data_IF_389153574377
#
_entry.id   IF_389153574377
#
_cell.length_a   1.000
_cell.length_b   1.000
_cell.length_c   1.000
_cell.angle_alpha   90.00
_cell.angle_beta   90.00
_cell.angle_gamma   90.00
#
_symmetry.space_group_name_H-M   'P 1'
#
loop_
_entity.id
_entity.type
_entity.pdbx_description
1 polymer ?
#
# COMPACT_ATOMS: atom_id res chain seq x y z
N UNK A 1 6.78 -4.85 32.34
CA UNK A 1 5.90 -3.47 31.29
C UNK A 1 6.73 -4.16 30.34
N UNK A 2 6.39 -4.84 29.40
CA UNK A 2 6.36 -5.53 27.75
C UNK A 2 6.33 -4.29 27.47
N UNK A 3 7.81 -3.34 26.51
CA UNK A 3 7.25 -2.34 25.70
C UNK A 3 6.64 -2.58 23.87
N UNK A 4 5.73 -1.89 24.18
CA UNK A 4 4.67 -2.10 22.62
C UNK A 4 5.55 -1.88 21.72
N UNK A 5 5.97 -2.72 20.70
CA UNK A 5 6.92 -2.11 20.00
C UNK A 5 5.96 -2.37 18.37
N UNK A 6 6.13 -1.23 17.24
CA UNK A 6 5.82 -1.58 15.96
C UNK A 6 6.73 -2.06 15.53
N UNK A 7 6.03 -2.57 14.59
CA UNK A 7 7.15 -3.88 13.06
C UNK A 7 6.67 -3.03 12.01
N UNK A 8 7.56 -2.86 11.43
CA UNK A 8 7.34 -2.28 9.66
C UNK A 8 7.51 -3.00 8.48
N UNK A 9 7.78 -2.96 7.60
CA UNK A 9 8.40 -3.33 6.07
C UNK A 9 8.12 -2.46 5.10
N UNK A 10 8.67 -1.60 4.49
CA UNK A 10 8.47 -0.95 3.01
C UNK A 10 8.87 -1.40 2.52
N UNK A 11 8.07 -1.03 1.26
CA UNK A 11 9.12 -1.36 -0.45
C UNK A 11 8.61 -0.23 -1.40
N UNK A 12 9.61 0.21 -2.17
CA UNK A 12 9.03 1.52 -3.24
C UNK A 12 8.85 0.91 -4.36
N UNK A 13 7.74 1.21 -5.01
CA UNK A 13 7.78 0.77 -6.44
C UNK A 13 8.99 1.63 -7.11
N UNK A 14 9.32 0.21 -7.90
CA UNK A 14 10.44 0.00 -9.03
C UNK A 14 9.83 0.96 -10.19
N UNK A 15 8.89 1.40 -10.60
CA UNK A 15 8.62 2.27 -11.85
C UNK A 15 8.32 3.47 -11.37
N UNK A 16 8.20 4.73 -11.99
CA UNK A 16 7.63 5.40 -12.27
C UNK A 16 6.45 6.19 -13.03
N UNK A 17 5.69 6.96 -11.93
CA UNK A 17 4.52 7.26 -11.98
C UNK A 17 4.00 8.57 -12.80
N UNK A 18 4.05 9.33 -13.83
CA UNK A 18 4.07 10.66 -14.18
C UNK A 18 2.54 11.52 -13.57
N UNK A 19 2.25 12.19 -13.03
CA UNK A 19 1.20 12.65 -13.04
C UNK A 19 0.81 14.17 -13.31
N UNK A 20 -0.26 14.24 -14.09
CA UNK A 20 -0.62 15.55 -15.06
C UNK A 20 -0.99 16.87 -14.06
N UNK A 21 -1.01 18.22 -14.01
CA UNK A 21 -1.57 19.13 -13.22
C UNK A 21 -3.04 18.23 -12.89
N UNK A 22 -3.22 19.13 -11.40
CA UNK A 22 -2.32 20.08 -10.44
C UNK A 22 -1.14 18.75 -9.47
N UNK A 23 -1.06 18.18 -9.49
CA UNK A 23 -0.25 17.23 -8.42
C UNK A 23 1.40 17.39 -9.40
N UNK A 24 1.15 17.16 -11.37
CA UNK A 24 2.31 17.52 -11.65
C UNK A 24 3.52 16.65 -11.40
N UNK A 25 4.27 15.35 -11.91
CA UNK A 25 5.93 15.59 -11.84
C UNK A 25 5.72 13.90 -11.73
N UNK A 26 7.04 13.18 -12.16
CA UNK A 26 7.49 11.86 -11.74
C UNK A 26 6.75 11.58 -10.25
N UNK A 27 6.79 10.33 -10.10
CA UNK A 27 6.94 9.75 -8.57
C UNK A 27 6.51 8.30 -7.84
N UNK A 28 6.79 7.89 -7.05
CA UNK A 28 6.40 6.70 -6.73
C UNK A 28 5.54 6.28 -5.84
N UNK A 29 5.43 5.09 -5.45
CA UNK A 29 4.24 4.98 -4.87
C UNK A 29 5.23 3.94 -3.08
N UNK A 30 5.07 4.01 -2.38
CA UNK A 30 5.38 3.06 -1.09
C UNK A 30 4.27 1.87 -0.85
N UNK A 31 4.75 0.58 -0.88
CA UNK A 31 4.11 0.03 0.10
C UNK A 31 4.50 -0.38 1.05
N UNK A 32 3.55 -0.66 2.51
CA UNK A 32 3.66 -0.42 3.85
C UNK A 32 2.96 -1.85 4.35
N UNK A 33 3.63 -2.85 5.05
CA UNK A 33 2.90 -3.64 6.10
C UNK A 33 3.35 -3.73 7.60
N UNK A 34 2.30 -3.01 8.18
CA UNK A 34 2.67 -2.75 9.88
C UNK A 34 2.07 -3.38 10.37
N UNK A 35 2.71 -3.88 11.95
CA UNK A 35 2.31 -4.36 13.16
C UNK A 35 2.32 -3.46 14.27
N UNK A 36 1.34 -3.03 14.46
CA UNK A 36 1.11 -2.04 15.76
C UNK A 36 0.01 -2.66 16.73
N UNK A 37 1.16 -2.75 17.63
CA UNK A 37 0.17 -3.61 18.98
C UNK A 37 -1.22 -3.28 19.69
N UNK A 38 -1.15 -2.10 19.48
CA UNK A 38 -2.95 -1.37 19.63
C UNK A 38 -3.43 -1.22 18.36
N UNK A 39 -2.93 -1.31 17.23
CA UNK A 39 -3.96 -0.83 15.95
C UNK A 39 -3.96 -1.77 15.51
N UNK A 40 -3.39 -2.91 15.34
CA UNK A 40 -3.51 -4.28 15.06
C UNK A 40 -2.27 -4.06 12.95
N UNK A 41 -2.62 -5.05 12.18
CA UNK A 41 -1.83 -4.87 11.13
C UNK A 41 -2.65 -4.65 9.83
N UNK A 42 -1.76 -3.77 9.07
CA UNK A 42 -1.95 -2.55 8.07
C UNK A 42 -1.21 -3.21 7.13
N UNK A 43 -2.00 -3.24 5.73
CA UNK A 43 -1.56 -3.39 4.32
C UNK A 43 -1.78 -1.79 3.85
N UNK A 44 -0.38 -0.94 3.80
CA UNK A 44 -0.81 0.15 3.42
C UNK A 44 0.02 0.90 1.87
N UNK A 45 -0.81 1.34 1.00
CA UNK A 45 -0.10 1.70 0.19
C UNK A 45 -0.11 3.19 -0.29
N UNK A 46 0.98 4.11 -0.20
CA UNK A 46 0.56 5.42 -0.13
C UNK A 46 1.37 5.85 -1.35
N UNK A 47 1.12 7.44 -1.65
CA UNK A 47 1.86 7.93 -3.37
C UNK A 47 2.70 8.97 -2.92
N UNK A 48 3.49 9.91 -3.64
CA UNK A 48 4.25 11.28 -2.92
C UNK A 48 3.31 12.51 -3.37
N UNK A 49 2.32 12.67 -4.33
CA UNK A 49 1.44 13.80 -4.84
C UNK A 49 0.08 12.76 -5.60
N UNK A 50 -0.78 13.55 -4.86
CA UNK A 50 -2.12 12.93 -5.02
C UNK A 50 -3.10 13.03 -4.65
N UNK A 51 -4.34 12.93 -5.04
CA UNK A 51 -5.82 12.29 -4.25
C UNK A 51 -5.88 10.68 -4.66
N UNK A 52 -5.97 9.98 -3.86
CA UNK A 52 -6.51 8.84 -4.19
C UNK A 52 -7.60 8.79 -3.87
N UNK A 53 -8.71 8.13 -4.56
CA UNK A 53 -10.17 8.53 -4.35
C UNK A 53 -10.94 6.94 -3.51
N UNK A 54 -10.27 7.24 -1.84
CA UNK A 54 -11.02 6.06 -1.06
C UNK A 54 -11.31 6.78 0.04
N UNK A 55 -12.59 6.82 0.06
CA UNK A 55 -12.65 7.53 1.56
C UNK A 55 -12.90 6.86 2.97
N UNK A 56 -13.19 7.51 3.85
CA UNK A 56 -12.46 6.85 5.26
C UNK A 56 -14.24 6.03 5.22
N UNK A 57 -15.38 6.53 5.05
CA UNK A 57 -16.38 5.88 5.55
C UNK A 57 -17.37 5.09 4.29
N UNK A 58 -16.52 4.90 3.01
CA UNK A 58 -16.97 4.12 2.09
C UNK A 58 -15.56 3.49 1.72
N UNK A 59 -16.24 1.73 1.32
CA UNK A 59 -15.18 0.72 1.14
C UNK A 59 -14.98 1.37 -0.57
N UNK A 60 -13.39 1.37 -1.02
CA UNK A 60 -13.02 1.23 -2.57
C UNK A 60 -12.46 0.15 -2.84
N UNK A 61 -12.47 -0.08 -3.90
CA UNK A 61 -11.76 -0.83 -4.84
C UNK A 61 -9.85 -1.12 -5.46
N UNK A 62 -9.44 -1.73 -4.78
CA UNK A 62 -8.14 -1.82 -5.15
C UNK A 62 -7.52 -2.81 -5.86
N UNK A 63 -7.33 -3.18 -6.65
CA UNK A 63 -6.82 -3.77 -7.80
C UNK A 63 -5.67 -4.59 -7.32
N UNK A 64 -5.09 -5.43 -7.28
CA UNK A 64 -4.01 -6.30 -7.03
C UNK A 64 -3.60 -7.64 -7.79
N UNK A 65 -2.72 -7.74 -8.16
CA UNK A 65 -1.79 -8.18 -9.22
C UNK A 65 -0.38 -8.75 -8.33
N UNK A 66 -0.38 -10.31 -8.40
CA UNK A 66 0.75 -10.85 -7.13
C UNK A 66 1.27 -11.99 -9.03
N UNK A 67 2.41 -11.36 -8.91
CA UNK A 67 3.32 -12.05 -10.51
C UNK A 67 2.08 -12.00 -11.65
N UNK A 68 1.97 -12.67 -12.56
CA UNK A 68 0.81 -13.20 -13.44
C UNK A 68 -0.25 -13.95 -13.05
N UNK A 69 -0.67 -13.75 -12.13
CA UNK A 69 -1.58 -14.56 -11.34
C UNK A 69 -2.98 -13.69 -12.38
N UNK A 70 -4.19 -13.77 -11.86
CA UNK A 70 -5.44 -13.01 -11.90
C UNK A 70 -5.44 -12.15 -11.35
N UNK A 71 -5.71 -10.92 -11.52
CA UNK A 71 -5.81 -9.83 -10.58
C UNK A 71 -7.00 -9.83 -9.98
N UNK A 72 -6.32 -9.51 -8.21
CA UNK A 72 -7.80 -9.70 -7.28
C UNK A 72 -7.88 -8.02 -6.85
N UNK A 73 -9.25 -7.91 -7.01
CA UNK A 73 -9.90 -6.89 -5.99
C UNK A 73 -9.87 -7.42 -4.34
N UNK A 74 -9.09 -6.38 -3.67
CA UNK A 74 -9.21 -5.77 -2.09
C UNK A 74 -10.01 -5.13 -2.16
N UNK A 75 -10.79 -4.81 -1.30
CA UNK A 75 -11.30 -3.66 -0.39
C UNK A 75 -10.65 -2.79 0.58
N UNK A 76 -10.49 -1.38 -0.16
CA UNK A 76 -9.56 -0.28 0.25
C UNK A 76 -10.26 0.39 1.64
N UNK A 77 -9.94 1.21 2.04
CA UNK A 77 -9.94 2.45 3.06
C UNK A 77 -9.71 3.58 3.16
N UNK A 78 -10.18 4.49 3.02
CA UNK A 78 -9.33 6.25 3.06
C UNK A 78 -8.74 6.09 4.70
N UNK A 79 -7.79 7.03 5.10
CA UNK A 79 -7.12 7.34 6.19
C UNK A 79 -7.82 8.17 7.13
N UNK A 80 -8.02 7.68 8.36
CA UNK A 80 -9.16 8.64 9.68
C UNK A 80 -8.73 9.77 9.26
N UNK A 81 -7.91 10.54 9.47
CA UNK A 81 -7.18 11.23 9.73
C UNK A 81 -7.40 12.26 8.50
N UNK A 82 -7.77 11.94 7.11
CA UNK A 82 -8.67 12.42 6.31
C UNK A 82 -7.88 12.86 5.17
N UNK A 83 -6.02 12.70 5.70
CA UNK A 83 -5.42 12.45 4.29
C UNK A 83 -5.51 11.56 2.79
N UNK A 84 -5.19 11.79 1.56
CA UNK A 84 -5.62 11.50 0.44
C UNK A 84 -4.68 10.54 -0.06
N UNK A 85 -2.83 10.93 0.43
CA UNK A 85 -1.85 10.21 -0.30
C UNK A 85 -1.82 8.36 -0.31
N UNK A 86 -2.72 8.21 0.39
CA UNK A 86 -2.96 7.10 1.05
C UNK A 86 -4.43 6.24 1.33
N UNK A 87 -3.87 4.51 1.30
CA UNK A 87 -5.20 3.75 1.36
C UNK A 87 -5.18 2.58 1.94
N UNK A 88 -5.38 1.86 2.96
CA UNK A 88 -5.71 0.89 3.82
C UNK A 88 -6.52 -0.37 2.79
N UNK A 89 -5.89 -1.43 2.57
CA UNK A 89 -5.75 -2.67 1.57
C UNK A 89 -6.20 -3.44 2.50
N UNK A 90 -7.72 -3.84 2.82
CA UNK A 90 -8.36 -4.48 3.92
C UNK A 90 -7.86 -6.20 3.69
N UNK A 91 -7.97 -6.80 4.71
CA UNK A 91 -7.40 -8.33 4.80
C UNK A 91 -5.80 -8.89 4.60
N UNK A 92 -5.53 -8.09 5.48
CA UNK A 92 -4.16 -8.34 5.71
C UNK A 92 -3.64 -10.00 5.39
N UNK A 93 -4.06 -10.81 6.21
CA UNK A 93 -3.76 -12.36 6.57
C UNK A 93 -3.45 -12.69 4.46
N UNK A 94 -5.02 -12.10 4.26
CA UNK A 94 -4.76 -12.69 2.55
C UNK A 94 -3.67 -12.28 1.25
N UNK A 95 -3.62 -11.03 1.72
CA UNK A 95 -2.43 -10.25 0.81
C UNK A 95 -0.97 -10.68 1.50
N UNK A 96 -0.69 -10.94 2.97
CA UNK A 96 0.41 -11.65 3.06
C UNK A 96 0.67 -12.95 2.90
N UNK A 97 -0.31 -13.41 2.53
CA UNK A 97 -0.32 -14.79 1.96
C UNK A 97 0.17 -14.95 1.09
N UNK A 98 0.03 -13.94 0.21
CA UNK A 98 -0.23 -13.62 -1.33
C UNK A 98 1.27 -13.15 -1.72
N UNK A 99 1.96 -12.01 -0.76
CA UNK A 99 2.75 -11.40 -0.96
C UNK A 99 3.99 -12.19 -0.75
N UNK A 100 4.10 -13.13 0.28
CA UNK A 100 5.01 -13.91 0.55
C UNK A 100 5.80 -14.88 -0.52
N UNK A 101 4.66 -15.21 -1.74
CA UNK A 101 4.66 -16.27 -2.39
C UNK A 101 5.62 -15.64 -4.04
N UNK A 102 4.83 -14.25 -4.02
CA UNK A 102 5.53 -13.02 -5.06
C UNK A 102 6.89 -12.81 -5.12
N UNK A 103 7.62 -12.44 -6.12
CA UNK A 103 8.48 -11.35 -6.48
C UNK A 103 7.81 -10.42 -7.03
N UNK A 104 6.78 -9.68 -7.57
CA UNK A 104 6.22 -8.50 -8.07
C UNK A 104 4.93 -8.54 -7.66
N UNK A 105 4.40 -7.28 -7.30
CA UNK A 105 2.91 -7.08 -6.91
C UNK A 105 3.06 -5.92 -7.96
N UNK A 106 1.73 -5.61 -8.20
CA UNK A 106 1.18 -4.48 -9.12
C UNK A 106 0.05 -4.10 -8.45
N UNK A 107 -0.24 -2.52 -8.14
CA UNK A 107 -1.22 -2.13 -7.59
C UNK A 107 -2.14 -1.10 -8.27
N UNK A 108 -3.26 -1.10 -8.58
CA UNK A 108 -3.86 -0.26 -8.98
C UNK A 108 -4.90 0.52 -7.87
N UNK A 109 -5.42 1.79 -7.99
CA UNK A 109 -6.01 2.96 -7.35
C UNK A 109 -6.62 3.34 -8.09
N UNK A 110 -7.95 4.18 -7.95
CA UNK A 110 -8.39 5.58 -8.18
C UNK A 110 -7.70 7.09 -7.54
N UNK A 111 -7.83 7.51 -8.38
CA UNK A 111 -6.59 8.87 -8.36
C UNK A 111 -7.30 9.84 -9.37
N UNK A 112 -7.76 10.95 -8.59
CA UNK A 112 -8.11 12.25 -8.97
C UNK A 112 -7.33 12.58 -9.97
N UNK A 113 -8.34 12.97 -11.39
CA UNK A 113 -7.61 13.13 -12.90
C UNK A 113 -6.31 12.54 -13.43
N UNK A 114 -6.00 11.10 -13.00
CA UNK A 114 -5.19 10.23 -12.91
C UNK A 114 -5.54 9.20 -13.16
N UNK A 115 -7.10 9.30 -13.24
CA UNK A 115 -7.66 7.48 -13.63
C UNK A 115 -6.85 6.32 -12.48
N UNK A 116 -6.73 5.32 -13.21
CA UNK A 116 -6.06 4.15 -12.21
C UNK A 116 -4.83 3.47 -12.54
N UNK A 117 -3.66 4.11 -12.19
CA UNK A 117 -2.36 3.95 -12.72
C UNK A 117 -2.11 3.08 -11.89
N UNK A 118 -0.91 2.14 -12.47
CA UNK A 118 -0.30 1.04 -12.40
C UNK A 118 0.76 1.44 -11.26
N UNK A 119 0.83 0.83 -9.81
CA UNK A 119 2.67 1.26 -9.13
C UNK A 119 3.03 -0.33 -9.03
N UNK A 120 3.90 -0.65 -9.45
CA UNK A 120 4.71 -2.17 -9.84
C UNK A 120 5.77 -1.92 -8.32
N UNK A 121 5.97 -3.02 -7.49
CA UNK A 121 6.77 -3.42 -6.93
C UNK A 121 7.70 -4.46 -6.44
N UNK A 122 9.11 -4.37 -6.26
CA UNK A 122 9.86 -5.56 -6.42
C UNK A 122 10.01 -6.20 -5.31
N UNK A 123 8.89 -7.41 -4.97
CA UNK A 123 8.95 -7.71 -3.55
C UNK A 123 10.16 -9.39 -3.27
N UNK A 124 10.68 -9.60 -4.51
CA UNK A 124 11.75 -11.02 -4.49
C UNK A 124 12.45 -10.83 -3.22
N UNK A 125 12.72 -9.45 -2.33
CA UNK A 125 13.54 -9.73 -1.20
C UNK A 125 12.29 -9.50 0.10
N UNK A 126 11.13 -9.30 -0.30
CA UNK A 126 10.39 -9.17 0.94
C UNK A 126 10.65 -10.21 2.22
N UNK A 127 11.11 -10.10 3.19
CA UNK A 127 11.21 -11.10 4.62
C UNK A 127 10.88 -9.80 5.71
N UNK A 128 9.27 -10.56 6.01
CA UNK A 128 8.84 -10.32 7.21
C UNK A 128 9.58 -10.06 8.96
N UNK A 129 10.67 -11.19 8.33
CA UNK A 129 11.56 -11.04 9.44
C UNK A 129 12.26 -9.82 9.63
N UNK A 130 12.48 -8.84 8.63
CA UNK A 130 13.27 -7.80 8.19
C UNK A 130 12.16 -6.41 8.85
N UNK A 131 11.05 -6.69 9.88
CA UNK A 131 10.59 -6.07 10.13
C UNK A 131 11.23 -4.71 11.59
N UNK A 132 11.69 -3.89 11.06
CA UNK A 132 12.23 -2.67 11.49
C UNK A 132 11.60 -2.29 12.89
N UNK A 133 11.88 -2.81 14.19
CA UNK A 133 11.18 -1.84 15.53
C UNK A 133 11.81 -0.57 15.09
N UNK A 134 10.28 -0.02 15.62
CA UNK A 134 10.64 1.32 15.56
C UNK A 134 10.30 2.00 17.00
N UNK A 135 11.48 2.53 17.63
CA UNK A 135 11.82 3.11 18.63
C UNK A 135 10.66 3.90 19.00
N UNK A 136 10.01 3.75 20.40
CA UNK A 136 9.06 4.62 21.03
C UNK A 136 9.75 6.18 21.21
#
# INVERSE_FOLDING_TARGET
MTSAVTRYAQVISSNTVEFQSPYSGAQHATLLLREHPRHGKDVIMSIERGQILCRSYEDCNVLVRFDDQKPITYSGAGPADGSSESVFIRNYSKFLANLKKAKRVRISTEIYQQGSPVFEFDVSSFNEQKFKPTPK
#
